data_IF_696138230606
#
_entry.id   IF_696138230606
#
_cell.length_a   1.000
_cell.length_b   1.000
_cell.length_c   1.000
_cell.angle_alpha   90.00
_cell.angle_beta   90.00
_cell.angle_gamma   90.00
#
_symmetry.space_group_name_H-M   'P 1'
#
loop_
_entity.id
_entity.type
_entity.pdbx_description
1 polymer ?
#
# COMPACT_ATOMS: atom_id res chain seq x y z
N UNK A 1 6.12 31.96 25.82
CA UNK A 1 5.51 32.06 24.57
C UNK A 1 4.87 31.14 23.91
N UNK A 2 3.83 30.79 23.90
CA UNK A 2 2.97 29.39 23.28
C UNK A 2 2.66 29.15 22.19
N UNK A 3 3.51 28.33 21.77
CA UNK A 3 3.74 27.99 19.69
C UNK A 3 2.33 27.28 20.06
N UNK A 4 1.20 27.16 20.10
CA UNK A 4 0.35 26.34 19.73
C UNK A 4 0.66 25.72 18.60
N UNK A 5 0.96 24.33 18.37
CA UNK A 5 1.30 23.62 17.04
C UNK A 5 -0.55 23.48 16.32
N UNK A 6 -0.39 24.42 15.00
CA UNK A 6 -1.18 24.69 15.07
C UNK A 6 -1.46 23.41 13.69
N UNK A 7 -2.69 22.61 14.03
CA UNK A 7 -2.75 21.24 13.98
C UNK A 7 -3.03 20.91 11.68
N UNK A 8 -1.40 20.43 11.56
CA UNK A 8 -1.54 20.30 10.34
C UNK A 8 -2.86 19.52 9.77
N UNK A 9 -3.38 20.07 8.91
CA UNK A 9 -4.99 20.17 8.18
C UNK A 9 -4.83 19.03 7.37
N UNK A 10 -5.79 18.34 7.53
CA UNK A 10 -6.23 16.84 6.70
C UNK A 10 -6.05 17.22 5.01
N UNK A 11 -5.62 16.38 4.28
CA UNK A 11 -6.06 16.32 2.71
C UNK A 11 -6.80 16.32 2.48
N UNK A 12 -7.45 17.25 1.40
CA UNK A 12 -8.74 16.60 0.58
C UNK A 12 -8.43 16.64 -1.24
N UNK A 13 -7.66 15.57 -1.23
CA UNK A 13 -7.13 15.23 -2.41
C UNK A 13 -8.35 14.30 -2.85
N UNK A 14 -8.73 14.76 -4.55
CA UNK A 14 -9.78 13.74 -4.66
C UNK A 14 -9.41 12.60 -4.78
N UNK A 15 -10.57 11.72 -4.30
CA UNK A 15 -9.70 10.20 -4.46
C UNK A 15 -10.04 9.61 -5.80
N UNK A 16 -9.99 8.68 -6.35
CA UNK A 16 -10.17 7.86 -7.58
C UNK A 16 -10.68 6.33 -7.23
N UNK A 17 -11.44 5.72 -7.95
CA UNK A 17 -11.64 4.62 -7.90
C UNK A 17 -13.01 4.49 -6.74
N UNK A 18 -14.10 4.92 -7.56
CA UNK A 18 -15.64 5.10 -6.31
C UNK A 18 -16.81 5.14 -7.64
N UNK A 19 -17.88 4.71 -6.91
CA UNK A 19 -19.47 5.25 -7.38
C UNK A 19 -20.33 5.24 -6.78
N UNK A 20 -21.31 6.16 -6.99
CA UNK A 20 -22.80 6.52 -6.34
C UNK A 20 -23.52 5.30 -6.10
N UNK A 21 -24.05 4.99 -5.10
CA UNK A 21 -24.64 4.10 -5.11
C UNK A 21 -26.34 4.79 -5.08
N UNK A 22 -27.56 3.84 -5.60
CA UNK A 22 -29.04 4.17 -5.75
C UNK A 22 -29.50 4.49 -4.24
N UNK A 23 -29.37 4.05 -2.78
CA UNK A 23 -29.00 4.12 -1.66
C UNK A 23 -28.72 5.38 -0.68
N UNK A 24 -27.85 6.31 -1.68
CA UNK A 24 -27.25 7.95 -1.32
C UNK A 24 -25.74 7.35 -0.43
N UNK A 25 -25.45 6.09 -0.84
CA UNK A 25 -24.05 6.27 -0.48
C UNK A 25 -23.45 5.80 -1.40
N UNK A 26 -21.70 6.15 -1.10
CA UNK A 26 -20.66 5.60 -1.76
C UNK A 26 -20.21 4.66 -1.88
N UNK A 27 -19.73 3.57 -2.83
CA UNK A 27 -18.69 3.12 -2.63
C UNK A 27 -17.21 2.91 -3.22
N UNK A 28 -16.48 2.91 -2.23
CA UNK A 28 -15.17 2.63 -2.36
C UNK A 28 -14.46 1.49 -3.32
N UNK A 29 -13.90 1.50 -4.58
CA UNK A 29 -13.86 0.28 -5.25
C UNK A 29 -12.39 0.30 -5.64
N UNK A 30 -11.51 0.82 -4.64
CA UNK A 30 -10.08 1.02 -4.94
C UNK A 30 -9.78 -0.97 -4.41
N UNK A 31 -9.91 -1.61 -3.56
CA UNK A 31 -10.42 -2.58 -2.77
C UNK A 31 -10.97 -3.69 -2.75
N UNK A 32 -11.18 -5.04 -2.23
CA UNK A 32 -11.93 -5.69 -2.38
C UNK A 32 -12.80 -5.94 -0.67
N UNK A 33 -12.50 -4.43 -0.22
CA UNK A 33 -13.29 -3.98 0.84
C UNK A 33 -14.99 -3.54 0.83
N UNK A 34 -14.80 -2.81 -0.76
CA UNK A 34 -16.27 -2.33 -1.33
C UNK A 34 -17.03 -1.65 0.16
N UNK A 35 -16.10 -0.62 0.36
CA UNK A 35 -16.84 0.22 1.72
C UNK A 35 -17.85 1.06 1.11
N UNK A 36 -19.11 0.95 1.82
CA UNK A 36 -20.20 1.76 1.29
C UNK A 36 -20.49 2.81 2.32
N UNK A 37 -20.10 3.94 2.26
CA UNK A 37 -19.80 5.40 3.07
C UNK A 37 -20.95 6.40 2.55
N UNK A 38 -21.29 6.68 4.15
CA UNK A 38 -22.44 7.91 4.35
C UNK A 38 -21.67 9.09 4.70
N UNK A 39 -22.05 10.01 4.27
CA UNK A 39 -21.52 11.61 4.89
C UNK A 39 -20.81 11.45 6.01
N UNK A 40 -19.48 11.77 5.52
CA UNK A 40 -18.68 12.08 6.79
C UNK A 40 -17.66 10.34 7.10
N UNK A 41 -18.41 9.31 6.26
CA UNK A 41 -17.52 8.12 7.01
C UNK A 41 -16.47 7.80 6.23
N UNK A 42 -15.21 7.33 7.10
CA UNK A 42 -14.11 6.90 5.83
C UNK A 42 -14.20 5.56 5.82
N UNK A 43 -13.60 4.78 4.83
CA UNK A 43 -13.39 3.41 4.57
C UNK A 43 -12.73 2.99 5.75
N UNK A 44 -12.57 1.53 5.15
CA UNK A 44 -12.12 0.33 6.64
C UNK A 44 -10.41 0.56 7.08
N UNK A 45 -9.91 1.53 5.96
CA UNK A 45 -8.32 2.38 5.81
C UNK A 45 -8.11 3.51 6.26
N UNK A 46 -9.00 3.59 6.88
CA UNK A 46 -9.22 5.19 7.88
C UNK A 46 -8.91 6.51 6.46
N UNK A 47 -7.92 6.15 5.45
CA UNK A 47 -7.43 7.76 4.70
C UNK A 47 -8.04 7.78 3.64
N UNK A 48 -9.09 6.86 3.42
CA UNK A 48 -10.54 7.39 2.49
C UNK A 48 -11.28 7.88 2.91
N UNK A 49 -12.12 9.25 3.03
CA UNK A 49 -13.70 9.81 3.10
C UNK A 49 -14.51 10.25 2.70
N UNK A 50 -15.53 9.97 2.73
CA UNK A 50 -16.59 10.41 2.48
C UNK A 50 -17.25 11.75 2.55
N UNK A 51 -16.79 13.12 1.62
CA UNK A 51 -16.96 14.82 2.03
C UNK A 51 -17.99 15.12 0.44
N UNK A 52 -19.01 15.14 1.19
CA UNK A 52 -20.51 15.62 -0.10
C UNK A 52 -21.02 14.67 -0.66
N UNK A 53 -20.76 14.85 -1.58
CA UNK A 53 -20.57 13.94 -3.27
C UNK A 53 -19.83 13.04 -3.67
N UNK A 54 -18.47 13.38 -2.91
CA UNK A 54 -17.31 12.72 -3.54
C UNK A 54 -16.61 12.03 -2.39
N UNK A 55 -15.75 11.49 -2.69
CA UNK A 55 -14.50 10.72 -1.47
C UNK A 55 -13.39 11.44 -1.84
N UNK A 56 -12.78 11.65 -0.98
CA UNK A 56 -11.04 12.28 -0.74
C UNK A 56 -10.26 11.18 -0.19
N UNK A 57 -8.88 11.31 -0.63
CA UNK A 57 -7.94 10.97 0.37
C UNK A 57 -7.16 12.13 0.99
N UNK A 58 -7.46 11.36 2.61
CA UNK A 58 -6.73 12.50 3.76
C UNK A 58 -5.73 12.45 3.86
N UNK A 59 -4.86 11.96 3.52
CA UNK A 59 -3.06 11.25 3.32
C UNK A 59 -2.18 11.92 2.71
N UNK A 60 -2.68 12.33 1.18
CA UNK A 60 -2.09 12.72 0.39
C UNK A 60 -1.28 14.21 0.65
N UNK A 61 0.29 13.78 0.60
CA UNK A 61 1.12 14.55 1.01
C UNK A 61 1.87 14.90 2.04
N UNK A 62 1.11 13.21 2.62
CA UNK A 62 1.75 13.12 4.04
C UNK A 62 2.30 11.82 4.54
N UNK A 63 3.30 11.63 5.78
CA UNK A 63 3.92 10.72 5.75
C UNK A 63 4.03 10.35 7.42
N UNK A 64 4.35 9.27 7.73
CA UNK A 64 4.39 8.80 9.41
C UNK A 64 5.86 8.73 9.38
N UNK A 65 6.46 9.51 8.73
CA UNK A 65 8.00 9.23 8.70
C UNK A 65 8.62 8.89 7.33
N UNK A 66 10.24 9.12 7.10
CA UNK A 66 11.07 8.75 6.00
C UNK A 66 11.94 8.36 6.79
N UNK A 67 12.48 7.06 5.80
CA UNK A 67 13.38 6.15 5.98
C UNK A 67 14.50 5.90 4.92
N UNK A 68 15.92 5.84 5.16
CA UNK A 68 16.87 5.34 4.26
C UNK A 68 16.90 4.23 4.30
N UNK A 69 17.03 3.18 3.81
CA UNK A 69 17.13 1.62 4.18
C UNK A 69 17.72 0.84 3.28
N UNK A 70 18.62 -0.45 3.34
CA UNK A 70 18.89 -1.25 1.85
C UNK A 70 17.49 -1.81 1.58
N UNK A 71 17.81 -2.05 0.29
CA UNK A 71 16.60 -2.69 -0.82
C UNK A 71 16.05 -3.61 0.05
N UNK A 72 16.99 -4.80 0.50
CA UNK A 72 16.78 -6.12 1.30
C UNK A 72 15.60 -5.70 2.57
N UNK A 73 15.78 -4.67 3.04
CA UNK A 73 14.56 -4.62 4.06
C UNK A 73 13.58 -4.37 3.85
N UNK A 74 13.00 -4.40 2.04
CA UNK A 74 11.57 -4.24 1.26
C UNK A 74 11.11 -5.30 1.10
N UNK A 75 11.26 -6.85 1.38
CA UNK A 75 12.34 -7.33 1.71
C UNK A 75 12.79 -7.89 -0.46
N UNK A 76 13.51 -6.95 -0.90
CA UNK A 76 13.79 -6.96 -2.28
C UNK A 76 15.38 -7.56 -2.50
N UNK A 77 15.43 -9.08 -2.86
CA UNK A 77 17.06 -9.32 -2.54
C UNK A 77 17.63 -9.60 -3.74
N UNK A 78 16.63 -9.32 -4.92
CA UNK A 78 17.17 -9.68 -6.80
C UNK A 78 17.15 -8.35 -7.38
N UNK A 79 15.91 -7.17 -6.78
CA UNK A 79 16.00 -5.80 -7.45
C UNK A 79 16.65 -5.15 -6.87
N UNK A 80 17.98 -4.55 -7.51
CA UNK A 80 19.08 -3.67 -7.57
C UNK A 80 19.88 -4.15 -6.09
N UNK A 81 20.44 -5.17 -5.73
CA UNK A 81 21.06 -5.74 -4.38
C UNK A 81 21.66 -4.62 -4.23
N UNK A 82 22.06 -4.51 -2.62
CA UNK A 82 22.79 -3.95 -1.90
C UNK A 82 22.50 -2.07 -2.30
N UNK A 83 21.33 -1.60 -3.09
CA UNK A 83 21.53 0.05 -2.91
C UNK A 83 20.79 0.22 -1.90
N UNK A 84 20.72 1.45 -1.71
CA UNK A 84 19.74 2.52 -1.04
C UNK A 84 18.48 2.80 -1.22
N UNK A 85 17.19 2.58 -0.16
CA UNK A 85 16.00 3.09 -1.06
C UNK A 85 15.27 4.03 0.43
N UNK A 86 14.87 5.24 -0.27
CA UNK A 86 13.80 6.03 0.60
C UNK A 86 12.86 5.19 0.77
N UNK A 87 12.43 5.10 1.90
CA UNK A 87 11.11 4.40 1.87
C UNK A 87 10.03 5.46 3.39
N UNK A 88 8.78 5.03 2.64
CA UNK A 88 8.17 6.11 3.76
C UNK A 88 6.35 5.03 3.29
N UNK A 89 5.86 5.85 4.23
CA UNK A 89 4.01 5.13 4.45
C UNK A 89 3.71 6.45 5.12
N UNK A 90 2.08 5.98 4.61
CA UNK A 90 1.00 7.10 5.96
C UNK A 90 0.30 6.01 6.74
N UNK A 91 -0.94 6.74 7.61
CA UNK A 91 -1.33 6.06 8.31
C UNK A 91 -2.22 4.82 7.69
N UNK A 92 -2.58 4.25 8.49
CA UNK A 92 -3.91 2.96 7.90
C UNK A 92 -3.56 2.15 7.31
N UNK A 93 -4.32 0.92 7.29
CA UNK A 93 -4.41 -0.12 6.17
C UNK A 93 -5.68 -0.39 5.64
N UNK A 94 -5.41 -1.36 4.48
CA UNK A 94 -7.31 -2.16 3.46
C UNK A 94 -6.94 -3.56 4.48
N UNK A 95 -5.69 -3.89 5.04
CA UNK A 95 -5.99 -5.25 5.56
C UNK A 95 -6.08 -5.01 7.16
N UNK A 96 -6.32 -6.37 8.10
CA UNK A 96 -6.40 -6.62 9.62
C UNK A 96 -5.89 -7.48 10.61
N UNK A 97 -4.34 -7.53 9.53
CA UNK A 97 -3.98 -8.18 10.05
C UNK A 97 -3.54 -8.48 11.56
N UNK A 98 -3.77 -9.71 12.42
CA UNK A 98 -3.39 -9.60 14.14
C UNK A 98 -1.85 -9.72 14.23
N UNK A 99 -1.29 -10.15 13.40
CA UNK A 99 0.31 -10.58 13.35
C UNK A 99 0.99 -9.31 12.98
N UNK A 100 0.27 -7.97 12.50
CA UNK A 100 1.56 -6.69 11.90
C UNK A 100 2.26 -5.91 12.45
N UNK A 101 3.83 -6.00 12.17
CA UNK A 101 4.69 -5.71 12.55
C UNK A 101 4.71 -3.77 12.48
N UNK A 102 3.91 -3.31 11.52
CA UNK A 102 3.59 -1.76 11.66
C UNK A 102 2.32 -1.83 12.36
N UNK A 103 1.96 -2.17 13.36
CA UNK A 103 0.87 -1.95 13.83
C UNK A 103 0.17 -0.14 14.20
N UNK A 104 1.13 0.15 14.80
CA UNK A 104 1.16 1.67 15.29
C UNK A 104 0.62 2.62 14.23
N UNK A 105 1.47 2.41 12.87
CA UNK A 105 0.83 2.77 11.60
C UNK A 105 -0.21 2.23 10.44
N UNK A 106 -0.49 1.01 10.72
CA UNK A 106 -1.58 0.35 10.38
C UNK A 106 -3.25 0.11 10.73
N UNK A 107 -2.82 0.20 11.80
CA UNK A 107 -4.02 0.25 12.93
C UNK A 107 -4.59 2.07 13.26
N UNK A 108 -3.26 2.69 12.98
CA UNK A 108 -3.70 4.48 13.31
C UNK A 108 -4.63 4.69 12.57
N UNK A 109 -5.95 5.94 13.46
CA UNK A 109 -6.92 5.71 13.15
C UNK A 109 -6.87 7.59 13.40
N UNK A 110 -5.10 8.23 14.08
CA UNK A 110 -5.34 9.69 14.58
C UNK A 110 -4.12 10.02 13.19
N UNK A 111 -4.45 10.89 12.85
CA UNK A 111 -3.59 11.37 11.75
C UNK A 111 -2.67 12.61 12.04
N UNK A 112 -2.78 12.64 13.57
CA UNK A 112 -1.45 13.44 14.06
C UNK A 112 -0.20 12.45 14.19
N UNK A 113 -0.37 11.36 13.42
CA UNK A 113 0.93 10.20 13.42
C UNK A 113 1.29 10.73 12.17
N UNK A 114 1.06 11.45 11.10
CA UNK A 114 1.39 12.13 9.94
C UNK A 114 1.90 13.27 9.95
N UNK A 115 3.44 13.62 10.93
CA UNK A 115 3.77 14.53 11.27
C UNK A 115 4.56 15.19 9.65
N UNK A 116 5.03 14.28 9.01
CA UNK A 116 5.83 14.86 8.04
C UNK A 116 4.97 15.02 6.33
N UNK A 117 5.15 16.29 6.11
CA UNK A 117 4.90 16.50 4.75
C UNK A 117 5.83 16.32 3.61
N UNK A 118 5.50 16.25 2.45
CA UNK A 118 6.48 16.40 1.40
C UNK A 118 5.24 16.04 0.23
N UNK A 119 5.64 17.06 -0.87
CA UNK A 119 5.21 16.90 -2.55
C UNK A 119 5.73 15.68 -2.82
N UNK A 120 5.39 15.51 -4.22
CA UNK A 120 5.59 13.98 -4.77
C UNK A 120 7.41 14.64 -5.47
N UNK A 121 7.54 15.85 -5.52
CA UNK A 121 8.61 16.49 -6.25
C UNK A 121 9.64 16.43 -4.92
N UNK A 122 9.47 16.76 -3.84
CA UNK A 122 9.93 17.21 -2.56
C UNK A 122 10.66 15.24 -2.19
N UNK A 123 9.83 13.90 -2.17
CA UNK A 123 10.62 12.85 -2.08
C UNK A 123 11.28 12.55 -3.66
N UNK A 124 10.83 12.70 -4.71
CA UNK A 124 12.08 12.66 -5.64
C UNK A 124 13.42 13.20 -5.25
N UNK A 125 13.16 14.58 -5.08
CA UNK A 125 14.88 15.89 -4.93
C UNK A 125 15.33 14.71 -4.15
N UNK A 126 14.66 14.12 -2.75
CA UNK A 126 15.21 13.98 -1.40
C UNK A 126 16.06 12.51 -1.91
N UNK A 127 15.36 11.55 -2.44
CA UNK A 127 15.95 10.44 -3.14
C UNK A 127 17.09 10.33 -3.44
N UNK A 128 16.73 11.29 -4.86
CA UNK A 128 18.22 11.84 -6.10
C UNK A 128 19.61 12.22 -4.79
N UNK A 129 19.32 13.62 -4.45
CA UNK A 129 20.14 13.72 -3.49
C UNK A 129 20.71 12.90 -2.59
N UNK A 130 20.22 12.08 -1.47
CA UNK A 130 20.93 10.73 -1.24
C UNK A 130 21.49 9.73 -1.43
N UNK A 131 21.54 9.94 -3.32
CA UNK A 131 21.62 8.75 -3.93
C UNK A 131 20.96 7.30 -3.81
N UNK A 132 19.64 7.51 -3.27
CA UNK A 132 18.49 6.40 -3.42
C UNK A 132 18.37 6.19 -4.84
N UNK A 133 18.94 4.21 -5.01
CA UNK A 133 18.52 3.89 -6.95
C UNK A 133 16.83 3.94 -6.54
N UNK A 134 15.87 4.33 -5.60
CA UNK A 134 14.76 4.04 -5.32
C UNK A 134 13.70 4.36 -4.33
N UNK A 135 12.80 4.82 -4.67
CA UNK A 135 11.57 5.22 -3.55
C UNK A 135 10.53 3.54 -3.31
N UNK A 136 10.67 3.21 -2.07
CA UNK A 136 10.03 2.33 -1.48
C UNK A 136 8.36 2.83 -0.68
N UNK A 137 7.05 2.60 -1.71
CA UNK A 137 5.91 2.63 -0.53
C UNK A 137 5.72 1.70 0.36
N UNK A 138 5.64 1.56 1.67
CA UNK A 138 5.71 0.77 2.26
C UNK A 138 5.23 0.81 4.12
N UNK A 139 5.53 -0.06 4.69
CA UNK A 139 5.00 0.26 6.02
C UNK A 139 3.48 -0.52 6.47
N UNK A 140 2.95 0.45 5.87
CA UNK A 140 1.48 -0.07 5.39
C UNK A 140 0.94 -0.47 4.15
N UNK A 141 -0.21 -0.34 3.68
CA UNK A 141 -0.12 -1.02 2.62
C UNK A 141 -0.44 0.39 1.48
N UNK A 142 0.51 0.31 0.28
CA UNK A 142 0.21 1.55 -0.58
C UNK A 142 -0.81 1.62 -1.55
N UNK A 143 -1.86 0.68 -1.78
CA UNK A 143 -2.41 0.75 -2.59
C UNK A 143 -3.50 2.05 -1.94
N UNK A 144 -4.03 1.92 -0.70
CA UNK A 144 -4.84 3.11 0.19
C UNK A 144 -4.51 4.55 -0.15
N UNK A 145 -3.05 4.79 -0.50
CA UNK A 145 -2.87 6.08 -1.21
C UNK A 145 -2.04 6.22 -2.32
N UNK A 146 -2.78 5.17 -3.04
CA UNK A 146 -2.84 5.20 -4.71
C UNK A 146 -2.56 6.04 -5.63
N UNK A 147 -3.12 7.51 -5.07
CA UNK A 147 -2.86 8.49 -5.76
C UNK A 147 -1.47 9.61 -5.29
N UNK A 148 -1.28 9.41 -3.92
CA UNK A 148 0.11 9.85 -3.87
C UNK A 148 1.00 8.93 -3.99
N UNK A 149 1.22 7.93 -4.38
CA UNK A 149 2.20 7.06 -4.42
C UNK A 149 2.58 6.85 -6.26
N UNK A 150 1.52 6.73 -7.21
CA UNK A 150 1.69 6.97 -8.51
C UNK A 150 1.63 8.71 -8.60
N UNK A 151 1.85 9.55 -8.08
CA UNK A 151 2.14 11.02 -8.34
C UNK A 151 3.94 11.07 -7.91
N UNK A 152 4.12 10.40 -6.85
CA UNK A 152 5.53 10.52 -6.60
C UNK A 152 6.33 9.28 -7.61
N UNK A 153 5.72 8.34 -7.98
CA UNK A 153 6.29 7.41 -8.94
C UNK A 153 6.69 8.55 -10.26
N UNK A 154 6.20 9.24 -10.56
CA UNK A 154 6.47 9.86 -12.03
C UNK A 154 7.19 11.29 -11.57
N UNK A 155 7.09 11.55 -10.12
CA UNK A 155 7.79 12.56 -10.44
C UNK A 155 10.05 11.82 -10.04
N UNK A 156 9.57 10.82 -9.30
CA UNK A 156 10.75 10.01 -9.03
C UNK A 156 11.20 9.58 -10.62
N UNK A 157 10.33 8.88 -11.80
CA UNK A 157 10.91 8.46 -12.98
C UNK A 157 11.62 10.05 -13.46
N UNK A 158 10.74 11.09 -13.57
CA UNK A 158 11.69 12.24 -13.88
C UNK A 158 12.39 12.20 -13.68
N UNK A 159 13.38 11.64 -12.72
CA UNK A 159 14.75 11.88 -11.97
C UNK A 159 15.63 10.82 -12.20
N UNK A 160 15.06 10.10 -12.63
CA UNK A 160 15.69 8.50 -12.95
C UNK A 160 15.65 7.65 -11.58
N UNK A 161 14.87 7.91 -10.57
CA UNK A 161 14.52 7.35 -9.77
C UNK A 161 13.46 6.09 -9.71
N UNK A 162 13.89 4.75 -9.29
CA UNK A 162 12.88 3.94 -9.40
C UNK A 162 12.02 3.65 -8.64
N UNK A 163 11.23 3.26 -9.00
CA UNK A 163 9.63 3.07 -7.73
C UNK A 163 9.57 1.49 -7.65
N UNK A 164 9.39 1.21 -5.55
CA UNK A 164 8.52 0.13 -5.16
C UNK A 164 7.48 -0.02 -4.40
N UNK A 165 6.92 -1.09 -4.69
CA UNK A 165 5.48 -0.97 -4.07
C UNK A 165 5.98 -2.06 -2.89
N UNK A 166 5.61 -2.29 -1.92
CA UNK A 166 5.85 -3.39 -0.48
C UNK A 166 4.40 -3.36 0.15
N UNK A 167 3.51 -4.60 -0.50
CA UNK A 167 2.03 -4.82 -0.64
C UNK A 167 1.53 -6.08 -0.37
N UNK A 168 0.33 -6.00 0.16
CA UNK A 168 -0.16 -7.53 0.34
C UNK A 168 -0.91 -7.76 -1.30
N UNK A 169 -1.09 -6.79 -2.15
CA UNK A 169 -1.81 -6.87 -3.23
C UNK A 169 -2.93 -7.13 -3.29
N UNK A 170 -3.77 -6.64 -2.63
CA UNK A 170 -5.52 -6.71 -2.11
C UNK A 170 -5.52 -5.30 -2.35
N UNK A 171 -6.49 -5.78 -3.79
CA UNK A 171 -6.62 -4.56 -4.87
C UNK A 171 -7.43 -4.68 -5.73
N UNK A 172 -8.25 -3.92 -6.47
CA UNK A 172 -9.37 -4.46 -7.65
C UNK A 172 -8.69 -4.09 -8.73
N UNK A 173 -9.15 -4.78 -10.02
CA UNK A 173 -8.46 -4.77 -11.02
C UNK A 173 -8.13 -3.47 -11.49
N UNK A 174 -9.30 -2.67 -11.67
CA UNK A 174 -8.98 -1.13 -12.84
C UNK A 174 -7.73 -0.34 -11.37
N UNK A 175 -8.37 0.12 -10.37
CA UNK A 175 -6.73 0.37 -9.44
C UNK A 175 -5.55 -0.29 -9.41
N UNK A 176 -5.35 -1.91 -9.88
CA UNK A 176 -4.28 -2.28 -9.91
C UNK A 176 -3.40 -1.95 -10.90
N UNK A 177 -4.53 -2.01 -12.13
CA UNK A 177 -3.34 -1.94 -12.99
C UNK A 177 -2.95 -0.32 -13.18
N UNK A 178 -3.79 0.49 -13.17
CA UNK A 178 -2.85 2.05 -13.14
C UNK A 178 -2.22 2.13 -11.96
N UNK A 179 -2.38 1.45 -10.95
CA UNK A 179 -0.73 1.39 -9.70
C UNK A 179 0.18 0.84 -10.07
N UNK A 180 0.25 -0.63 -10.71
CA UNK A 180 1.14 -0.99 -10.55
C UNK A 180 1.89 -0.57 -12.33
N UNK A 181 1.26 0.20 -13.36
CA UNK A 181 1.98 1.07 -14.69
C UNK A 181 2.77 1.75 -13.98
N UNK A 182 2.96 2.39 -12.60
CA UNK A 182 3.96 3.21 -12.09
C UNK A 182 4.55 2.35 -11.12
N UNK A 183 4.85 1.29 -11.38
CA UNK A 183 5.87 0.92 -10.12
C UNK A 183 6.87 0.33 -11.23
N UNK A 184 8.56 -0.14 -11.03
CA UNK A 184 8.97 -0.56 -11.58
C UNK A 184 8.86 -2.23 -10.68
N UNK A 185 8.95 -1.94 -9.34
CA UNK A 185 9.18 -3.60 -8.97
C UNK A 185 8.15 -3.78 -7.67
N UNK A 186 8.16 -4.66 -6.74
CA UNK A 186 7.10 -4.94 -5.97
C UNK A 186 7.48 -6.43 -5.01
N UNK A 187 7.78 -5.78 -3.68
CA UNK A 187 7.64 -7.07 -2.67
C UNK A 187 5.74 -7.09 -2.37
N UNK A 188 5.89 -8.39 -2.76
CA UNK A 188 4.12 -9.18 -2.42
C UNK A 188 3.92 -10.05 -1.73
N UNK A 189 3.52 -9.38 -0.68
CA UNK A 189 3.11 -10.55 0.78
C UNK A 189 2.19 -11.81 0.09
N UNK A 190 2.40 -12.75 -0.32
CA UNK A 190 1.35 -14.44 -0.14
C UNK A 190 1.24 -14.38 1.51
N UNK A 191 0.46 -14.08 2.25
CA UNK A 191 0.81 -14.41 3.75
C UNK A 191 0.28 -15.45 4.13
N UNK A 192 -0.26 -16.72 3.08
CA UNK A 192 -1.13 -17.73 3.49
C UNK A 192 -1.20 -18.19 2.35
N UNK A 193 -1.53 -19.89 1.93
CA UNK A 193 -2.76 -20.36 0.99
C UNK A 193 -3.76 -21.00 1.28
N UNK A 194 -4.20 -20.51 2.18
CA UNK A 194 -5.85 -20.77 2.64
C UNK A 194 -6.66 -19.25 2.78
N UNK A 195 -7.72 -19.96 2.26
CA UNK A 195 -8.89 -18.65 2.65
C UNK A 195 -9.56 -18.49 4.13
N UNK A 196 -9.24 -19.48 4.81
CA UNK A 196 -9.54 -19.20 6.23
C UNK A 196 -8.81 -18.57 6.97
N UNK A 197 -6.98 -18.63 6.87
CA UNK A 197 -6.26 -17.85 7.33
C UNK A 197 -6.74 -16.45 6.54
N UNK A 198 -6.83 -15.59 5.37
CA UNK A 198 -7.00 -14.85 5.16
C UNK A 198 -7.93 -14.02 5.68
N UNK A 199 -9.31 -14.50 5.79
CA UNK A 199 -10.72 -14.17 6.43
C UNK A 199 -10.43 -13.88 8.31
N UNK A 200 -9.26 -15.33 8.88
CA UNK A 200 -9.51 -14.83 10.65
C UNK A 200 -8.40 -13.83 11.11
N UNK A 201 -7.36 -13.74 10.15
CA UNK A 201 -5.98 -13.33 10.90
C UNK A 201 -5.59 -12.24 10.17
N UNK A 202 -6.28 -11.83 8.86
CA UNK A 202 -5.80 -10.67 7.91
C UNK A 202 -7.42 -10.12 7.48
N UNK A 203 -8.21 -10.55 8.08
CA UNK A 203 -9.66 -10.24 7.77
C UNK A 203 -9.64 -9.94 5.93
N UNK A 204 -9.32 -10.11 5.67
CA UNK A 204 -9.32 -10.26 3.64
C UNK A 204 -9.70 -11.72 3.34
N UNK A 205 -9.21 -11.96 1.98
CA UNK A 205 -9.51 -12.61 0.95
C UNK A 205 -8.15 -13.02 0.48
N UNK A 206 -8.41 -14.65 0.11
CA UNK A 206 -6.87 -15.03 -0.79
C UNK A 206 -6.93 -15.07 -2.33
N UNK A 207 -8.08 -14.65 -2.88
CA UNK A 207 -8.02 -14.71 -4.16
C UNK A 207 -8.29 -13.60 -4.96
N UNK A 208 -7.87 -12.35 -4.48
CA UNK A 208 -7.82 -11.10 -4.86
C UNK A 208 -5.98 -10.86 -5.10
N UNK A 209 -5.31 -11.48 -4.15
CA UNK A 209 -4.17 -11.72 -3.95
C UNK A 209 -3.37 -12.09 -5.19
N UNK A 210 -4.10 -13.24 -5.60
CA UNK A 210 -3.71 -14.35 -6.35
C UNK A 210 -3.78 -13.50 -7.43
N UNK A 211 -5.28 -13.19 -7.85
CA UNK A 211 -5.57 -12.19 -9.06
C UNK A 211 -4.01 -11.63 -8.90
N UNK A 212 -3.77 -10.42 -8.45
CA UNK A 212 -2.78 -9.89 -7.81
C UNK A 212 -1.13 -10.41 -8.80
N UNK A 213 -0.79 -11.66 -8.09
CA UNK A 213 0.56 -12.03 -8.91
C UNK A 213 0.29 -12.74 -10.03
N UNK A 214 -1.05 -13.17 -10.32
CA UNK A 214 -0.93 -13.78 -12.09
C UNK A 214 -1.11 -12.41 -12.74
N UNK A 215 -1.91 -11.05 -12.65
CA UNK A 215 -1.85 -10.05 -13.42
C UNK A 215 -0.29 -9.56 -13.29
N UNK A 216 0.46 -9.71 -12.56
CA UNK A 216 1.95 -9.03 -12.26
C UNK A 216 2.89 -9.80 -13.23
N UNK A 217 2.57 -11.32 -13.04
CA UNK A 217 3.55 -12.64 -14.28
C UNK A 217 2.83 -11.92 -15.45
N UNK A 218 1.94 -12.25 -15.62
CA UNK A 218 1.50 -12.06 -17.14
C UNK A 218 1.06 -11.28 -17.84
N UNK A 219 1.08 -9.61 -17.33
CA UNK A 219 0.53 -8.74 -17.84
C UNK A 219 1.48 -7.62 -17.87
N UNK A 220 2.19 -7.62 -17.16
CA UNK A 220 3.09 -6.33 -16.73
C UNK A 220 4.64 -6.76 -16.87
N UNK A 221 5.22 -5.22 -16.88
CA UNK A 221 7.29 -5.65 -16.97
C UNK A 221 7.45 -5.44 -15.24
N UNK A 222 6.91 -5.01 -14.56
CA UNK A 222 6.78 -5.19 -13.40
C UNK A 222 7.57 -6.15 -12.72
N UNK A 223 9.06 -5.87 -11.95
CA UNK A 223 9.90 -6.78 -11.31
C UNK A 223 9.29 -7.01 -10.32
N UNK A 224 8.95 -8.18 -9.70
CA UNK A 224 8.48 -8.78 -8.66
C UNK A 224 8.97 -10.19 -7.47
N UNK A 225 9.03 -10.20 -6.33
CA UNK A 225 9.35 -11.53 -5.50
C UNK A 225 8.10 -11.06 -4.55
N UNK A 226 8.10 -11.99 -4.32
CA UNK A 226 7.07 -13.06 -3.40
C UNK A 226 7.50 -13.33 -1.90
N UNK A 227 6.83 -13.27 -0.65
CA UNK A 227 7.27 -13.19 0.48
C UNK A 227 6.27 -13.81 1.49
N UNK A 228 6.46 -14.58 2.24
CA UNK A 228 5.62 -15.13 3.24
C UNK A 228 5.98 -15.64 4.43
N UNK A 229 5.40 -14.79 5.61
CA UNK A 229 5.37 -14.95 6.88
C UNK A 229 5.09 -16.10 7.33
N UNK A 230 5.91 -17.15 7.93
CA UNK A 230 5.58 -18.77 8.36
C UNK A 230 5.04 -18.06 10.02
N UNK A 231 4.31 -18.43 9.98
CA UNK A 231 3.35 -18.31 11.67
C UNK A 231 3.54 -19.86 11.70
N UNK A 232 3.97 -20.15 13.13
CA UNK A 232 4.26 -21.70 13.58
C UNK A 232 2.19 -22.19 14.28
N UNK A 233 2.08 -23.28 13.78
CA UNK A 233 0.65 -23.38 13.73
C UNK A 233 -0.45 -23.19 12.75
N UNK A 234 0.15 -22.22 11.75
CA UNK A 234 -1.24 -21.10 11.09
C UNK A 234 -0.88 -21.16 9.80
N UNK A 235 0.03 -21.42 8.91
CA UNK A 235 0.23 -21.45 7.55
C UNK A 235 1.84 -21.91 6.99
N UNK A 236 1.75 -22.85 8.43
CA UNK A 236 3.53 -23.57 7.76
C UNK A 236 3.29 -25.14 8.17
N UNK A 237 2.33 -25.50 7.59
CA UNK A 237 2.02 -27.19 7.64
C UNK A 237 2.46 -27.27 5.99
N UNK A 238 3.68 -28.28 6.24
CA UNK A 238 3.44 -29.32 4.94
C UNK A 238 2.79 -28.86 3.82
N UNK A 239 1.59 -29.36 3.58
CA UNK A 239 0.52 -29.52 2.92
C UNK A 239 0.08 -28.42 2.10
N UNK A 240 0.08 -27.07 2.75
CA UNK A 240 -0.12 -25.55 2.85
C UNK A 240 0.82 -24.85 2.00
N UNK A 241 2.38 -25.40 2.37
CA UNK A 241 3.61 -24.96 1.62
C UNK A 241 3.64 -25.36 0.32
N UNK A 242 3.37 -26.69 0.16
CA UNK A 242 3.26 -27.89 -0.76
C UNK A 242 2.70 -27.26 -2.03
N UNK A 243 1.22 -26.75 -1.55
CA UNK A 243 0.22 -26.31 -2.26
C UNK A 243 0.64 -25.25 -3.04
N UNK A 244 1.19 -24.16 -1.81
CA UNK A 244 1.63 -22.66 -2.36
C UNK A 244 2.73 -22.83 -3.57
N UNK A 245 3.78 -23.56 -3.04
CA UNK A 245 5.08 -23.53 -3.68
C UNK A 245 4.13 -24.23 -5.55
N UNK A 246 3.26 -25.46 -5.48
CA UNK A 246 2.95 -26.01 -6.96
C UNK A 246 2.15 -24.64 -7.77
N UNK A 247 1.31 -24.27 -6.88
CA UNK A 247 0.44 -23.01 -7.76
C UNK A 247 1.72 -21.63 -8.81
N UNK A 248 2.97 -21.60 -7.20
CA UNK A 248 4.10 -20.73 -8.27
C UNK A 248 4.63 -20.95 -9.07
N UNK A 249 4.62 -22.16 -9.13
CA UNK A 249 5.61 -22.56 -10.11
C UNK A 249 4.48 -22.87 -11.95
N UNK A 250 3.34 -22.60 -11.60
CA UNK A 250 2.45 -22.14 -12.66
C UNK A 250 2.24 -20.80 -13.77
#
# INVERSE_FOLDING_TARGET
>A
MNMRSEGLEESRYPARWWHALDDGRIQCDLCPRDCRLHEGQRGACFVRLREGDTMVLTTYGRSSGFCIDPIEKKPLNQFYPGSSVLSFGTAGCNLACKFCQNWDISKSRDMDRLMDQASPDDIAIAAADAGCRSVAFTYNDPVIFAEYAMDVADACHARGVKTVAVTAGYVHADARRAFFDKMDAANVDLKAFTEDFYFKLTGSHLQPVLDTLVYLKHETAVWFEITTLLIPGHNDSDTEIVAMSQWLRK
#
